data_IF_613842030791
#
_entry.id   IF_613842030791
#
_cell.length_a   1.000
_cell.length_b   1.000
_cell.length_c   1.000
_cell.angle_alpha   90.00
_cell.angle_beta   90.00
_cell.angle_gamma   90.00
#
_symmetry.space_group_name_H-M   'P 1'
#
loop_
_entity.id
_entity.type
_entity.pdbx_description
1 polymer ?
#
# COMPACT_ATOMS: atom_id res chain seq x y z
N UNK A 1 4.07 -55.53 57.16
CA UNK A 1 2.88 -56.50 58.02
C UNK A 1 2.24 -57.41 56.65
N UNK A 2 2.83 -58.10 56.14
CA UNK A 2 2.02 -59.55 56.18
C UNK A 2 0.20 -59.41 55.00
N UNK A 3 0.42 -60.35 54.36
CA UNK A 3 0.67 -61.99 54.55
C UNK A 3 -0.64 -61.96 52.95
N UNK A 4 -0.83 -62.99 52.48
CA UNK A 4 -0.26 -64.48 52.07
C UNK A 4 -1.54 -64.80 51.06
N UNK A 5 -0.89 -65.64 49.94
CA UNK A 5 -1.15 -66.90 49.62
C UNK A 5 -2.08 -67.21 49.72
N UNK A 6 -3.05 -68.03 48.33
CA UNK A 6 -2.88 -69.36 48.29
C UNK A 6 -3.61 -69.32 46.80
N UNK A 7 -2.93 -70.51 46.34
CA UNK A 7 -3.34 -71.35 45.31
C UNK A 7 -4.53 -72.69 45.34
N UNK A 8 -5.09 -72.85 44.47
CA UNK A 8 -5.53 -74.21 43.86
C UNK A 8 -5.83 -74.63 42.74
N UNK A 9 -5.21 -75.85 42.34
CA UNK A 9 -4.98 -76.74 41.35
C UNK A 9 -6.43 -77.64 41.49
N UNK A 10 -6.89 -77.83 40.53
CA UNK A 10 -7.83 -79.27 40.01
C UNK A 10 -8.00 -79.17 38.54
N UNK A 11 -7.45 -80.78 38.09
CA UNK A 11 -7.88 -81.42 37.07
C UNK A 11 -8.75 -81.57 35.99
N UNK A 12 -8.90 -81.73 35.21
CA UNK A 12 -10.00 -82.90 34.20
C UNK A 12 -10.57 -82.59 33.45
N UNK A 13 -10.38 -83.34 32.29
CA UNK A 13 -10.90 -83.90 31.34
C UNK A 13 -11.12 -83.31 29.66
N UNK A 14 -10.31 -83.91 28.80
CA UNK A 14 -10.95 -83.92 27.62
C UNK A 14 -11.84 -84.34 26.89
N UNK A 15 -12.63 -83.73 26.14
CA UNK A 15 -13.10 -84.51 25.29
C UNK A 15 -13.08 -83.53 23.98
N UNK A 16 -12.96 -84.45 22.50
CA UNK A 16 -12.54 -84.22 21.55
C UNK A 16 -14.03 -84.29 20.96
N UNK A 17 -13.85 -82.84 20.43
CA UNK A 17 -14.84 -82.92 19.06
C UNK A 17 -14.49 -82.18 18.28
N UNK A 18 -14.87 -82.54 17.01
CA UNK A 18 -14.23 -82.73 15.63
C UNK A 18 -14.77 -81.33 15.22
N UNK A 19 -14.19 -80.65 14.86
CA UNK A 19 -14.17 -79.56 14.15
C UNK A 19 -13.95 -79.18 12.68
N UNK A 20 -15.12 -79.25 11.99
CA UNK A 20 -16.06 -79.07 10.81
C UNK A 20 -14.98 -76.91 10.56
N UNK A 21 -14.09 -77.69 9.62
CA UNK A 21 -13.42 -76.31 8.72
C UNK A 21 -14.41 -75.41 8.39
N UNK A 22 -14.71 -74.43 8.67
CA UNK A 22 -15.99 -73.25 7.90
C UNK A 22 -14.69 -72.11 7.00
N UNK A 23 -14.47 -72.37 6.16
CA UNK A 23 -14.10 -71.53 5.12
C UNK A 23 -14.64 -70.23 5.71
N UNK A 24 -14.46 -69.15 6.39
CA UNK A 24 -14.41 -67.97 6.08
C UNK A 24 -13.79 -67.19 5.44
N UNK A 25 -14.07 -66.47 4.48
CA UNK A 25 -12.82 -65.66 3.48
C UNK A 25 -13.25 -64.58 4.55
N UNK A 26 -11.80 -63.72 4.75
CA UNK A 26 -11.75 -62.67 5.21
C UNK A 26 -12.24 -61.22 4.00
N UNK A 27 -13.29 -60.62 4.18
CA UNK A 27 -13.46 -59.67 3.50
C UNK A 27 -12.54 -58.05 3.27
N UNK A 28 -11.07 -57.96 3.10
CA UNK A 28 -10.84 -57.19 2.93
C UNK A 28 -11.94 -56.24 2.57
N UNK A 29 -12.21 -55.16 3.13
CA UNK A 29 -12.34 -54.09 3.14
C UNK A 29 -10.97 -53.05 2.90
N UNK A 30 -10.53 -52.70 1.86
CA UNK A 30 -10.11 -52.02 1.52
C UNK A 30 -10.38 -50.55 1.65
N UNK A 31 -10.23 -49.98 2.64
CA UNK A 31 -10.57 -48.65 2.99
C UNK A 31 -9.79 -47.96 2.27
N UNK A 32 -9.96 -47.59 0.83
CA UNK A 32 -9.91 -46.27 0.16
C UNK A 32 -9.24 -45.28 1.11
N UNK A 33 -8.47 -44.80 2.07
CA UNK A 33 -8.50 -43.67 2.33
C UNK A 33 -8.18 -42.75 1.11
N UNK A 34 -8.68 -42.53 0.37
CA UNK A 34 -8.39 -41.35 -0.78
C UNK A 34 -7.23 -40.09 0.15
N UNK A 35 -6.20 -39.33 -0.19
CA UNK A 35 -5.96 -38.45 0.11
C UNK A 35 -7.17 -37.78 0.01
N UNK A 36 -7.84 -36.51 1.16
CA UNK A 36 -8.53 -35.80 0.83
C UNK A 36 -7.70 -34.41 0.90
N UNK A 37 -8.32 -34.54 -0.67
CA UNK A 37 -7.65 -33.60 -1.54
C UNK A 37 -7.86 -32.04 -0.80
N UNK A 38 -7.13 -31.61 0.16
CA UNK A 38 -7.31 -30.34 0.39
C UNK A 38 -7.08 -29.86 -0.95
N UNK A 39 -8.34 -29.49 -1.00
CA UNK A 39 -8.77 -27.80 -1.93
C UNK A 39 -7.62 -27.43 -1.69
N UNK A 40 -6.47 -27.37 -2.28
CA UNK A 40 -5.36 -26.03 -2.94
C UNK A 40 -6.31 -25.47 -3.62
N UNK A 41 -6.70 -24.51 -3.04
CA UNK A 41 -7.53 -23.38 -4.43
C UNK A 41 -6.96 -22.55 -5.20
N UNK A 42 -6.65 -23.24 -6.13
CA UNK A 42 -5.49 -23.24 -7.44
C UNK A 42 -5.45 -22.11 -7.61
N UNK A 43 -4.83 -20.85 -7.04
CA UNK A 43 -4.06 -19.62 -6.89
C UNK A 43 -3.86 -19.33 -8.64
N UNK A 44 -4.72 -18.76 -9.02
CA UNK A 44 -4.74 -18.56 -10.52
C UNK A 44 -4.81 -16.97 -10.53
N UNK A 45 -4.26 -16.53 -12.05
CA UNK A 45 -4.71 -14.43 -12.14
C UNK A 45 -5.62 -14.12 -12.03
N UNK A 46 -7.09 -14.60 -11.35
CA UNK A 46 -8.61 -14.60 -11.48
C UNK A 46 -9.19 -15.10 -10.34
N UNK A 47 -8.71 -15.99 -9.62
CA UNK A 47 -9.21 -16.51 -8.54
C UNK A 47 -8.09 -17.35 -7.23
N UNK A 48 -8.58 -17.07 -6.15
CA UNK A 48 -7.90 -17.63 -5.15
C UNK A 48 -8.11 -16.44 -3.92
N UNK A 49 -6.89 -16.51 -3.27
CA UNK A 49 -7.03 -15.41 -1.68
C UNK A 49 -5.38 -14.63 -1.72
N UNK A 50 -5.04 -13.44 -1.75
CA UNK A 50 -4.13 -13.01 -1.27
C UNK A 50 -4.18 -12.31 -0.08
N UNK A 51 -3.09 -12.20 0.61
CA UNK A 51 -3.19 -10.83 2.00
C UNK A 51 -1.82 -10.03 0.82
N UNK A 52 -2.19 -8.39 0.83
CA UNK A 52 -1.18 -7.63 0.90
C UNK A 52 -0.81 -6.31 1.44
N UNK A 53 0.25 -6.05 1.59
CA UNK A 53 0.68 -4.64 2.50
C UNK A 53 0.55 -3.66 1.68
N UNK A 54 0.01 -2.29 1.76
CA UNK A 54 -0.35 -1.22 1.40
C UNK A 54 0.48 -0.20 1.60
N UNK A 55 1.10 0.45 1.27
CA UNK A 55 1.43 2.17 1.68
C UNK A 55 0.19 3.25 1.65
N UNK A 56 -0.26 3.22 3.28
CA UNK A 56 -1.16 4.21 3.66
C UNK A 56 -1.58 5.34 2.30
N UNK A 57 -0.45 6.01 1.95
CA UNK A 57 -0.73 7.13 1.28
C UNK A 57 -1.06 6.62 -0.60
N UNK A 58 -0.93 5.74 -0.50
CA UNK A 58 -1.68 5.24 -1.88
C UNK A 58 -2.96 4.35 -1.67
N UNK A 59 -3.58 4.36 -0.56
CA UNK A 59 -4.77 3.68 0.16
C UNK A 59 -6.20 4.22 -1.09
N UNK A 60 -6.40 5.41 -1.14
CA UNK A 60 -7.77 5.47 -2.27
C UNK A 60 -7.71 4.88 -3.41
N UNK A 61 -6.45 4.89 -3.93
CA UNK A 61 -6.39 4.80 -4.98
C UNK A 61 -6.47 2.62 -5.56
N UNK A 62 -5.74 2.23 -4.71
CA UNK A 62 -5.89 0.78 -4.01
C UNK A 62 -7.09 0.08 -4.21
N UNK A 63 -7.63 1.32 -2.96
CA UNK A 63 -9.48 0.62 -2.68
C UNK A 63 -10.34 0.23 -4.17
N UNK A 64 -9.95 0.99 -5.25
CA UNK A 64 -10.26 1.41 -5.90
C UNK A 64 -9.90 0.23 -7.48
N UNK A 65 -8.97 0.09 -7.07
CA UNK A 65 -8.31 -0.90 -8.20
C UNK A 65 -9.00 -2.24 -7.41
N UNK A 66 -8.81 -2.42 -6.21
CA UNK A 66 -9.52 -3.47 -5.43
C UNK A 66 -10.97 -3.83 -6.09
N UNK A 67 -12.02 -2.94 -5.70
CA UNK A 67 -13.05 -3.25 -6.26
C UNK A 67 -13.18 -2.77 -7.33
N UNK A 68 -13.06 -2.79 -8.24
CA UNK A 68 -13.07 -3.06 -9.56
C UNK A 68 -12.32 -4.39 -10.21
N UNK A 69 -11.53 -4.82 -9.17
CA UNK A 69 -10.79 -6.36 -10.22
C UNK A 69 -11.61 -7.64 -9.33
N UNK A 70 -11.98 -7.32 -7.85
CA UNK A 70 -12.89 -8.19 -7.49
C UNK A 70 -14.56 -8.32 -7.96
N UNK A 71 -14.88 -7.24 -8.41
CA UNK A 71 -16.30 -7.17 -9.09
C UNK A 71 -16.22 -7.89 -10.68
N UNK A 72 -14.75 -7.56 -11.30
CA UNK A 72 -14.54 -8.39 -12.41
C UNK A 72 -14.33 -9.80 -12.32
N UNK A 73 -14.00 -10.07 -11.30
CA UNK A 73 -13.39 -11.51 -11.03
C UNK A 73 -14.10 -12.22 -9.11
N UNK A 74 -15.55 -12.66 -9.26
CA UNK A 74 -16.28 -12.66 -7.94
C UNK A 74 -15.16 -13.80 -7.29
N UNK A 75 -14.47 -14.71 -7.88
CA UNK A 75 -14.19 -15.66 -7.07
C UNK A 75 -12.23 -15.26 -6.47
N UNK A 76 -11.83 -13.98 -6.96
CA UNK A 76 -10.85 -13.02 -6.54
C UNK A 76 -11.01 -12.41 -5.02
N UNK A 77 -10.11 -12.91 -4.25
CA UNK A 77 -10.30 -12.62 -2.91
C UNK A 77 -8.86 -11.42 -2.12
N UNK A 78 -8.86 -10.15 -2.36
CA UNK A 78 -7.68 -9.51 -2.32
C UNK A 78 -7.67 -8.87 -0.66
N UNK A 79 -6.97 -9.19 -0.12
CA UNK A 79 -7.21 -8.59 1.41
C UNK A 79 -5.98 -7.52 1.71
N UNK A 80 -6.16 -6.12 1.67
CA UNK A 80 -5.51 -5.42 1.97
C UNK A 80 -5.17 -5.12 3.33
N UNK A 81 -3.69 -4.84 3.78
CA UNK A 81 -3.69 -3.91 4.69
C UNK A 81 -2.93 -2.66 4.87
N UNK A 82 -3.21 -1.77 4.81
CA UNK A 82 -3.00 -0.02 4.93
C UNK A 82 -2.13 0.23 6.33
N UNK A 83 -0.71 0.65 5.40
CA UNK A 83 0.08 0.72 6.68
C UNK A 83 1.25 1.81 6.11
N UNK A 84 2.40 2.35 7.13
CA UNK A 84 3.52 2.90 7.14
C UNK A 84 4.19 2.62 6.32
N UNK A 85 4.43 2.90 4.79
CA UNK A 85 5.92 2.62 4.12
C UNK A 85 7.01 1.61 4.48
N UNK A 86 7.44 1.72 6.06
CA UNK A 86 8.44 0.85 6.84
C UNK A 86 7.52 -0.16 7.17
N UNK A 87 6.42 -0.26 7.31
CA UNK A 87 5.68 -1.68 8.10
C UNK A 87 5.35 -2.35 7.15
N UNK A 88 4.97 -1.89 5.61
CA UNK A 88 5.03 -2.43 4.45
C UNK A 88 6.04 -3.42 3.44
N UNK A 89 7.26 -2.43 4.30
CA UNK A 89 8.35 -3.21 3.95
C UNK A 89 9.19 -4.74 5.08
N UNK A 90 8.50 -4.42 6.19
CA UNK A 90 8.43 -5.11 7.37
C UNK A 90 8.06 -6.43 7.05
N UNK A 91 6.43 -6.34 6.48
CA UNK A 91 5.79 -7.42 6.00
C UNK A 91 6.25 -8.15 4.74
N UNK A 92 6.78 -7.70 4.28
CA UNK A 92 7.61 -8.18 2.81
C UNK A 92 8.82 -9.25 3.62
N UNK A 93 9.47 -8.84 4.73
CA UNK A 93 10.75 -9.69 5.13
C UNK A 93 10.16 -10.61 6.01
N UNK A 94 9.13 -10.30 6.54
CA UNK A 94 8.29 -11.48 7.33
C UNK A 94 7.60 -12.60 7.01
N UNK A 95 7.60 -12.25 5.40
CA UNK A 95 6.80 -13.14 4.13
C UNK A 95 5.26 -13.14 4.57
N UNK A 96 4.66 -12.72 5.38
CA UNK A 96 3.51 -11.99 5.88
C UNK A 96 2.71 -11.50 4.72
N UNK A 97 3.67 -10.70 3.87
CA UNK A 97 2.74 -10.46 2.54
C UNK A 97 3.63 -10.93 1.23
N UNK A 98 3.24 -11.05 0.26
CA UNK A 98 4.20 -11.38 -1.11
C UNK A 98 3.93 -10.09 -1.77
N UNK A 99 3.05 -9.20 -2.04
CA UNK A 99 2.59 -8.34 -2.91
C UNK A 99 2.47 -6.88 -1.89
N UNK A 100 3.11 -5.93 -2.74
CA UNK A 100 3.37 -4.43 -1.84
C UNK A 100 2.44 -3.55 -2.65
N UNK A 101 2.05 -2.44 -2.62
CA UNK A 101 1.67 -1.51 -3.39
C UNK A 101 2.98 -0.41 -2.46
N UNK A 102 3.55 0.64 -3.01
CA UNK A 102 4.13 1.50 -2.23
C UNK A 102 4.56 2.45 -3.14
N UNK A 103 5.33 3.46 -3.07
CA UNK A 103 5.58 4.97 -3.61
C UNK A 103 7.22 5.27 -3.97
N UNK A 104 8.12 3.73 -3.92
CA UNK A 104 9.30 3.77 -4.47
C UNK A 104 9.48 2.34 -4.07
N UNK A 105 10.46 1.94 -4.94
CA UNK A 105 10.91 0.11 -5.27
C UNK A 105 12.19 -0.23 -4.19
N UNK A 106 12.21 -1.49 -3.88
CA UNK A 106 13.12 -1.84 -3.09
C UNK A 106 14.48 -1.27 -3.10
N UNK A 107 14.97 -1.09 -2.19
CA UNK A 107 16.57 0.04 -1.98
C UNK A 107 17.31 -1.14 -2.29
N UNK A 108 18.78 -0.70 -2.46
CA UNK A 108 19.74 -1.91 -3.23
C UNK A 108 20.35 -2.90 -1.83
N UNK A 109 19.90 -2.90 -0.70
CA UNK A 109 20.16 -3.43 0.71
C UNK A 109 18.53 -4.83 0.88
N UNK A 110 17.58 -4.14 0.81
CA UNK A 110 16.15 -4.73 0.52
C UNK A 110 16.33 -5.55 -0.50
N UNK A 111 16.52 -5.14 -1.40
CA UNK A 111 16.99 -6.08 -3.04
C UNK A 111 17.99 -7.36 -2.92
N UNK A 112 18.86 -6.84 -2.34
CA UNK A 112 20.31 -7.97 -1.65
C UNK A 112 19.46 -8.74 -1.21
N UNK A 113 18.71 -8.73 -0.03
CA UNK A 113 18.53 -9.32 1.10
C UNK A 113 17.52 -10.51 0.28
N UNK A 114 16.67 -10.18 -0.32
CA UNK A 114 15.54 -11.05 -1.75
C UNK A 114 16.54 -12.00 -2.26
N UNK A 115 17.22 -11.48 -2.83
CA UNK A 115 17.77 -12.48 -4.06
C UNK A 115 18.91 -13.02 -2.92
N UNK A 116 19.54 -13.23 -1.87
CA UNK A 116 20.37 -13.97 -1.13
C UNK A 116 19.36 -15.18 -0.91
N UNK A 117 17.87 -15.04 -0.42
CA UNK A 117 17.18 -15.84 -0.06
C UNK A 117 16.87 -16.64 -1.62
N UNK A 118 17.36 -16.48 -2.85
CA UNK A 118 16.73 -16.37 -3.90
C UNK A 118 15.19 -16.27 -4.73
N UNK A 119 14.85 -15.63 -4.21
CA UNK A 119 13.30 -14.72 -4.49
C UNK A 119 13.86 -13.81 -5.76
N UNK A 120 12.64 -14.18 -6.77
CA UNK A 120 12.41 -13.39 -7.54
C UNK A 120 11.85 -12.12 -7.30
N UNK A 121 12.38 -10.68 -7.89
CA UNK A 121 11.91 -9.64 -7.69
C UNK A 121 11.03 -8.98 -8.61
N UNK A 122 10.04 -8.41 -8.36
CA UNK A 122 9.50 -7.60 -9.93
C UNK A 122 8.75 -6.25 -9.42
N UNK A 123 9.06 -5.62 -9.97
CA UNK A 123 9.06 -3.86 -9.55
C UNK A 123 7.75 -3.36 -11.06
N UNK A 124 6.85 -3.30 -10.08
CA UNK A 124 5.97 -2.77 -11.76
C UNK A 124 5.01 -1.38 -11.26
N UNK A 125 5.69 -1.01 -12.35
CA UNK A 125 4.50 0.73 -11.94
C UNK A 125 3.54 0.57 -12.74
N UNK A 126 2.42 1.33 -12.03
CA UNK A 126 1.15 1.65 -12.01
C UNK A 126 0.94 3.09 -12.65
N UNK A 127 1.58 3.79 -11.64
CA UNK A 127 1.36 5.15 -12.25
C UNK A 127 2.47 5.99 -10.82
N UNK A 128 2.11 7.39 -11.17
CA UNK A 128 2.71 8.42 -10.64
C UNK A 128 1.78 9.61 -9.67
N UNK A 129 2.52 9.87 -8.12
CA UNK A 129 1.59 10.46 -7.16
C UNK A 129 2.51 11.66 -6.83
N UNK A 130 1.76 12.43 -6.30
CA UNK A 130 2.63 14.15 -5.82
C UNK A 130 2.74 14.21 -4.70
N UNK A 131 4.02 14.49 -3.97
CA UNK A 131 3.62 15.04 -2.84
C UNK A 131 3.19 16.49 -2.80
N UNK A 132 1.94 16.67 -2.39
CA UNK A 132 1.60 18.12 -1.91
C UNK A 132 1.29 18.55 -0.51
N UNK A 133 1.39 20.45 -0.41
CA UNK A 133 1.63 20.98 0.50
C UNK A 133 0.80 21.86 0.36
N UNK A 134 -0.11 21.86 1.79
CA UNK A 134 -1.35 22.31 2.16
C UNK A 134 -1.80 23.43 2.95
N UNK A 135 -2.05 24.37 3.16
CA UNK A 135 -2.08 25.99 3.73
C UNK A 135 -3.66 25.60 4.67
N UNK A 136 -3.75 26.74 5.52
CA UNK A 136 -5.31 27.32 5.93
C UNK A 136 -5.80 28.33 4.77
N UNK A 137 -6.87 27.84 4.77
CA UNK A 137 -7.57 28.55 3.84
C UNK A 137 -7.87 30.12 3.81
N UNK A 138 -7.26 30.45 4.96
CA UNK A 138 -7.04 31.92 5.90
C UNK A 138 -5.61 32.25 4.73
N UNK A 139 -4.57 31.33 5.09
CA UNK A 139 -3.17 31.66 4.62
C UNK A 139 -3.07 32.14 3.32
N UNK A 140 -2.36 33.39 2.83
CA UNK A 140 -2.29 33.89 1.62
C UNK A 140 -1.02 33.40 0.94
N UNK A 141 -0.37 32.52 1.76
CA UNK A 141 0.85 31.66 1.06
C UNK A 141 0.91 30.90 1.01
N UNK A 142 0.70 30.54 -0.62
CA UNK A 142 -0.32 29.42 -1.45
C UNK A 142 0.88 29.10 -2.83
N UNK A 143 2.31 29.64 -2.62
CA UNK A 143 3.10 29.67 -4.13
C UNK A 143 4.50 29.76 -3.25
N UNK A 144 4.86 28.58 -3.28
CA UNK A 144 6.62 28.29 -3.03
C UNK A 144 8.04 28.12 -3.73
N UNK A 145 9.03 28.54 -3.39
CA UNK A 145 10.09 27.63 -3.86
C UNK A 145 10.44 26.74 -3.68
N UNK A 146 11.31 25.91 -3.90
CA UNK A 146 11.73 24.06 -3.65
C UNK A 146 12.67 24.39 -2.19
N UNK A 147 13.75 25.71 -2.98
CA UNK A 147 14.32 26.22 -1.69
C UNK A 147 13.67 26.29 -0.26
N UNK A 148 12.83 27.28 -0.08
CA UNK A 148 11.49 27.96 0.87
C UNK A 148 11.23 26.33 1.40
N UNK A 149 10.40 25.54 0.96
CA UNK A 149 10.16 24.07 1.29
C UNK A 149 11.15 23.47 1.98
N UNK A 150 12.47 23.56 1.46
CA UNK A 150 13.67 23.07 1.90
C UNK A 150 13.97 23.58 3.61
N UNK A 151 14.05 24.76 3.73
CA UNK A 151 14.39 25.48 4.95
C UNK A 151 13.32 25.31 5.93
N UNK A 152 12.00 25.33 5.27
CA UNK A 152 10.84 25.12 6.41
C UNK A 152 10.83 23.70 7.33
N UNK A 153 11.48 22.87 6.31
CA UNK A 153 11.28 21.06 6.74
C UNK A 153 12.73 20.69 7.29
N UNK A 154 13.73 21.56 7.80
CA UNK A 154 15.14 21.39 8.13
C UNK A 154 14.99 22.51 9.32
N UNK A 155 14.00 23.54 9.52
CA UNK A 155 13.46 24.22 10.54
C UNK A 155 14.59 25.50 10.07
N UNK A 156 15.20 25.92 9.24
CA UNK A 156 15.84 27.11 9.08
C UNK A 156 15.27 28.21 9.18
N UNK A 157 13.65 27.86 7.80
CA UNK A 157 12.77 29.06 8.00
C UNK A 157 11.59 28.29 9.30
N UNK A 158 12.06 28.79 10.14
CA UNK A 158 10.22 28.55 11.37
C UNK A 158 9.20 29.74 11.58
N UNK A 159 9.59 30.71 10.81
CA UNK A 159 8.92 32.01 11.15
C UNK A 159 8.13 32.15 9.85
N UNK A 160 6.62 32.45 10.04
CA UNK A 160 6.12 32.56 8.33
C UNK A 160 6.81 33.87 8.07
N UNK A 161 7.42 35.16 8.84
CA UNK A 161 7.73 36.32 8.48
C UNK A 161 9.32 36.24 8.20
N UNK A 162 9.95 35.10 8.01
CA UNK A 162 11.44 35.02 7.13
C UNK A 162 10.90 34.02 5.82
N UNK A 163 9.51 34.27 5.58
CA UNK A 163 9.20 34.11 3.99
C UNK A 163 8.42 35.39 3.63
N UNK A 164 7.69 35.47 4.31
CA UNK A 164 6.97 36.80 4.18
C UNK A 164 6.61 37.76 5.03
N UNK A 165 7.48 38.73 5.37
CA UNK A 165 7.70 39.76 6.33
C UNK A 165 6.50 40.56 6.76
N UNK A 166 5.71 40.55 5.89
CA UNK A 166 4.02 41.22 6.20
C UNK A 166 3.39 39.94 6.45
N UNK A 167 3.72 39.19 6.92
CA UNK A 167 2.85 37.98 7.22
C UNK A 167 2.41 38.38 8.71
N UNK A 168 0.67 37.86 9.36
CA UNK A 168 0.00 38.02 10.56
C UNK A 168 0.73 36.40 11.22
N UNK A 169 0.75 35.78 10.84
CA UNK A 169 1.49 34.23 11.14
C UNK A 169 3.02 34.58 12.06
N UNK A 170 3.27 33.79 12.97
CA UNK A 170 3.86 33.68 13.86
C UNK A 170 5.19 32.10 13.38
N UNK A 171 4.60 31.07 14.09
CA UNK A 171 5.46 29.73 14.05
C UNK A 171 4.97 29.28 12.41
N UNK A 172 5.69 28.51 12.00
CA UNK A 172 5.52 27.67 10.99
C UNK A 172 5.50 26.02 11.35
N UNK A 173 4.30 25.32 11.61
CA UNK A 173 4.05 23.96 12.26
C UNK A 173 3.68 23.26 10.78
N UNK A 174 5.23 22.35 9.89
CA UNK A 174 5.10 21.29 9.51
C UNK A 174 4.32 19.91 9.91
N UNK A 175 3.48 19.80 9.41
CA UNK A 175 2.67 18.08 9.55
C UNK A 175 2.69 17.42 8.79
N UNK A 176 2.91 16.06 9.19
CA UNK A 176 2.72 14.83 7.91
C UNK A 176 2.07 13.81 8.53
N UNK A 177 1.87 13.11 7.68
CA UNK A 177 0.81 12.09 7.75
C UNK A 177 0.65 10.86 9.14
N UNK A 178 2.35 10.37 9.17
CA UNK A 178 2.94 10.23 10.27
C UNK A 178 4.31 10.01 10.53
N UNK A 179 5.25 9.80 11.14
CA UNK A 179 6.27 9.20 11.51
C UNK A 179 7.16 8.18 10.91
N UNK A 180 6.48 7.76 10.12
CA UNK A 180 6.83 6.42 9.28
C UNK A 180 6.70 6.54 7.67
N UNK A 181 6.59 8.00 7.71
CA UNK A 181 5.36 8.20 6.42
C UNK A 181 6.35 8.05 5.21
N UNK A 182 5.66 7.63 4.14
CA UNK A 182 6.33 7.82 2.62
C UNK A 182 6.60 8.97 1.79
N UNK A 183 5.91 10.31 2.26
CA UNK A 183 5.52 11.38 2.40
C UNK A 183 7.11 12.33 2.39
N UNK A 184 7.45 12.07 3.89
CA UNK A 184 8.67 12.08 5.09
C UNK A 184 9.65 11.80 4.26
N UNK A 185 10.04 10.46 3.82
CA UNK A 185 10.74 9.78 3.52
C UNK A 185 11.54 10.44 2.35
N UNK A 186 10.72 10.70 1.07
CA UNK A 186 10.69 11.02 -0.20
C UNK A 186 11.24 12.40 -0.32
N UNK A 187 10.81 13.03 0.67
CA UNK A 187 11.27 14.83 0.94
C UNK A 187 12.58 14.78 1.73
N UNK A 188 12.90 13.88 2.51
CA UNK A 188 14.38 13.38 2.98
C UNK A 188 15.18 13.03 2.04
N UNK A 189 14.84 12.46 1.25
CA UNK A 189 15.89 11.68 -0.01
C UNK A 189 15.94 12.65 -0.62
N UNK A 190 15.20 13.29 -1.27
CA UNK A 190 15.26 14.29 -3.15
C UNK A 190 15.43 15.80 -1.97
N UNK A 191 15.31 16.24 -1.30
CA UNK A 191 14.94 17.82 -1.18
C UNK A 191 15.87 18.05 0.38
N UNK A 192 16.17 17.27 1.19
CA UNK A 192 16.84 17.72 2.57
C UNK A 192 18.28 17.14 2.57
N UNK A 193 18.50 16.62 1.84
CA UNK A 193 20.06 16.29 1.47
C UNK A 193 20.62 14.84 2.66
N UNK A 194 19.51 14.23 3.16
CA UNK A 194 20.06 13.68 4.37
C UNK A 194 19.67 14.17 5.35
N UNK A 195 19.40 15.46 5.63
CA UNK A 195 19.14 16.37 7.05
C UNK A 195 17.74 15.68 7.65
N UNK A 196 18.12 16.37 9.22
CA UNK A 196 16.80 15.89 9.93
C UNK A 196 15.75 16.62 9.75
N UNK A 197 14.98 16.46 10.04
CA UNK A 197 13.49 16.94 10.02
C UNK A 197 14.12 17.91 11.51
N UNK A 198 13.45 19.71 11.24
CA UNK A 198 13.39 20.56 11.89
C UNK A 198 12.52 20.39 13.22
N UNK A 199 12.52 20.97 14.48
CA UNK A 199 11.64 21.04 15.92
C UNK A 199 10.85 21.20 15.55
N UNK A 200 10.43 22.14 14.34
CA UNK A 200 9.10 22.64 13.66
C UNK A 200 7.91 21.86 12.82
N UNK A 201 8.44 19.91 12.89
CA UNK A 201 7.99 18.94 11.91
C UNK A 201 7.14 18.20 12.93
N UNK A 202 6.01 18.07 13.15
CA UNK A 202 5.51 17.52 13.65
C UNK A 202 4.87 15.76 12.90
N UNK A 203 4.59 14.66 13.47
CA UNK A 203 3.33 13.89 13.04
C UNK A 203 2.28 13.81 13.49
N UNK A 204 1.30 13.66 12.21
CA UNK A 204 -0.36 13.35 12.86
C UNK A 204 -0.25 11.63 12.62
N UNK A 205 -1.19 11.32 12.41
CA UNK A 205 -1.81 10.11 11.97
C UNK A 205 -1.77 9.72 11.24
N UNK A 206 -2.60 10.29 10.28
CA UNK A 206 -3.36 10.38 8.48
C UNK A 206 -3.39 11.03 8.21
N UNK A 207 -3.77 11.20 6.89
CA UNK A 207 -3.84 12.54 5.80
C UNK A 207 -5.19 13.55 6.20
N UNK A 208 -6.05 12.54 6.67
CA UNK A 208 -7.39 13.85 7.55
C UNK A 208 -7.23 14.61 8.88
N UNK A 209 -5.63 13.75 9.87
CA UNK A 209 -5.67 14.83 10.52
C UNK A 209 -4.43 15.30 10.65
N UNK A 210 -3.72 15.33 9.16
CA UNK A 210 -3.20 16.78 8.34
C UNK A 210 -4.02 17.80 8.26
N UNK A 211 -4.76 17.04 7.69
CA UNK A 211 -5.96 18.47 7.35
C UNK A 211 -6.89 19.15 8.11
N UNK A 212 -7.17 18.13 8.85
CA UNK A 212 -7.80 19.10 10.54
C UNK A 212 -7.22 19.89 10.96
N UNK A 213 -5.85 19.32 11.22
CA UNK A 213 -4.97 20.48 11.99
C UNK A 213 -4.60 21.42 11.32
N UNK A 214 -4.16 21.45 9.82
CA UNK A 214 -3.96 22.40 9.14
C UNK A 214 -5.47 23.70 9.16
N UNK A 215 -6.54 23.19 8.81
CA UNK A 215 -7.69 23.58 8.58
C UNK A 215 -7.85 24.55 10.22
N UNK A 216 -7.67 24.37 11.31
CA UNK A 216 -7.99 24.94 12.44
C UNK A 216 -6.41 25.73 12.64
N UNK A 217 -5.43 25.29 12.01
CA UNK A 217 -4.04 26.01 12.40
C UNK A 217 -3.50 27.17 11.35
N UNK A 218 -4.15 28.08 11.26
CA UNK A 218 -3.64 29.10 10.33
C UNK A 218 -2.16 29.35 9.94
N UNK A 219 -0.76 28.75 10.46
CA UNK A 219 -0.12 29.25 10.78
C UNK A 219 0.83 27.88 10.26
N UNK A 220 0.20 26.58 9.88
CA UNK A 220 0.13 25.04 9.99
C UNK A 220 0.30 25.22 8.09
N UNK A 221 1.18 24.48 7.93
CA UNK A 221 1.53 23.56 6.65
C UNK A 221 1.66 22.05 6.84
N UNK A 222 0.35 21.89 5.86
CA UNK A 222 0.31 19.99 5.51
C UNK A 222 1.03 19.29 4.70
N UNK A 223 1.20 18.26 4.75
CA UNK A 223 1.95 17.62 3.74
C UNK A 223 1.70 16.28 3.52
N UNK A 224 0.75 16.02 2.47
CA UNK A 224 -0.23 14.54 1.93
C UNK A 224 0.05 14.07 0.84
N UNK A 225 -0.26 13.06 0.31
CA UNK A 225 -0.23 12.18 -1.08
C UNK A 225 -1.22 13.64 -1.91
N UNK A 226 -1.34 13.49 -2.87
CA UNK A 226 -2.08 13.89 -4.26
C UNK A 226 -3.28 12.84 -4.13
N UNK A 227 -2.95 11.61 -4.15
CA UNK A 227 -4.04 10.29 -4.29
C UNK A 227 -4.86 10.70 -2.69
N UNK A 228 -4.92 11.46 -1.84
CA UNK A 228 -5.44 12.27 -0.58
C UNK A 228 -6.81 12.80 -1.29
N UNK A 229 -6.25 13.48 -2.28
CA UNK A 229 -7.37 15.16 -2.75
C UNK A 229 -7.56 15.23 -4.32
N UNK A 230 -7.05 13.96 -4.89
CA UNK A 230 -6.89 13.86 -6.32
C UNK A 230 -8.15 13.62 -7.45
N UNK A 231 -9.28 12.75 -6.34
CA UNK A 231 -10.40 11.85 -7.32
C UNK A 231 -11.15 13.24 -7.28
N UNK A 232 -11.70 13.62 -8.11
CA UNK A 232 -12.98 14.71 -8.39
C UNK A 232 -13.99 14.08 -8.11
N UNK A 233 -14.40 13.00 -8.42
CA UNK A 233 -15.32 12.19 -8.22
C UNK A 233 -15.85 11.86 -6.81
N UNK A 234 -15.05 11.71 -6.29
CA UNK A 234 -14.70 11.28 -4.42
C UNK A 234 -15.37 12.41 -3.56
N UNK A 235 -16.71 12.61 -3.06
CA UNK A 235 -17.22 13.14 -2.38
C UNK A 235 -15.97 13.28 -0.74
N UNK A 236 -15.46 12.08 -0.28
CA UNK A 236 -14.30 12.51 0.67
C UNK A 236 -13.32 13.85 -0.31
N UNK A 237 -12.72 12.90 -0.89
CA UNK A 237 -11.74 14.19 -1.74
C UNK A 237 -11.95 15.85 -2.01
N UNK A 238 -13.02 16.03 -2.18
CA UNK A 238 -14.07 17.04 -2.40
C UNK A 238 -14.16 17.76 -0.85
N UNK A 239 -14.62 16.72 0.06
CA UNK A 239 -14.90 17.51 1.46
C UNK A 239 -13.02 17.62 2.17
N UNK A 240 -12.49 17.02 1.95
CA UNK A 240 -11.02 17.53 2.18
C UNK A 240 -10.27 18.63 1.33
N UNK A 241 -10.80 18.99 0.31
CA UNK A 241 -9.74 20.03 -0.80
C UNK A 241 -10.71 21.26 -0.03
N UNK A 242 -12.12 20.97 0.44
CA UNK A 242 -12.49 22.38 0.72
C UNK A 242 -12.23 22.84 2.07
N UNK A 243 -11.62 22.30 2.86
CA UNK A 243 -11.10 22.43 4.24
C UNK A 243 -10.00 23.04 3.79
N UNK A 244 -8.97 23.15 2.62
CA UNK A 244 -7.24 23.98 2.66
C UNK A 244 -7.23 24.61 1.49
N UNK A 245 -5.96 25.11 1.39
CA UNK A 245 -5.63 25.55 -0.02
C UNK A 245 -4.42 24.21 -0.22
N UNK A 246 -4.56 24.45 -1.75
CA UNK A 246 -3.40 23.94 -1.94
C UNK A 246 -2.42 24.22 -2.67
N UNK A 247 -1.27 24.44 -2.15
CA UNK A 247 0.01 25.59 -2.49
C UNK A 247 0.75 25.27 -4.38
N UNK A 248 0.98 25.75 -4.80
CA UNK A 248 1.51 25.53 -5.52
C UNK A 248 3.67 25.98 -5.51
N UNK A 249 4.26 24.67 -6.19
CA UNK A 249 5.72 24.68 -5.41
C UNK A 249 6.71 24.66 -7.35
N UNK A 250 7.57 25.32 -6.96
CA UNK A 250 8.67 25.89 -8.41
C UNK A 250 10.04 25.74 -7.81
N UNK A 251 10.71 25.86 -8.91
CA UNK A 251 12.22 26.13 -8.70
C UNK A 251 12.53 27.78 -7.75
N UNK A 252 11.43 28.44 -8.89
CA UNK A 252 11.08 30.01 -8.80
C UNK A 252 9.33 29.89 -8.40
N UNK A 253 9.21 31.25 -7.56
CA UNK A 253 8.03 31.13 -6.95
C UNK A 253 6.70 31.62 -8.09
N UNK A 254 7.27 32.63 -9.52
CA UNK A 254 6.69 33.08 -10.96
C UNK A 254 6.56 32.21 -11.48
N UNK A 255 6.73 30.54 -11.63
CA UNK A 255 7.13 29.26 -11.78
C UNK A 255 6.78 28.01 -11.54
N UNK A 256 5.81 28.44 -10.45
CA UNK A 256 5.00 27.45 -9.49
C UNK A 256 3.82 27.09 -9.66
N UNK A 257 4.03 25.80 -9.89
CA UNK A 257 2.64 24.75 -10.52
C UNK A 257 2.07 24.13 -9.36
N UNK A 258 0.73 24.24 -9.00
CA UNK A 258 0.08 23.05 -8.54
C UNK A 258 0.21 21.52 -8.97
N UNK A 259 0.04 20.93 -7.82
CA UNK A 259 -0.23 19.41 -8.25
C UNK A 259 -1.45 19.13 -8.84
N UNK A 260 -1.06 18.44 -10.20
CA UNK A 260 -2.08 18.42 -10.98
C UNK A 260 -1.60 17.14 -11.78
N UNK A 261 -2.89 16.14 -12.38
CA UNK A 261 -2.40 15.23 -12.82
C UNK A 261 -1.27 15.81 -14.53
N UNK A 262 -1.84 16.73 -15.18
CA UNK A 262 -1.44 17.30 -16.37
C UNK A 262 0.41 17.86 -16.01
N UNK A 263 0.76 18.36 -14.29
CA UNK A 263 1.63 19.33 -14.27
C UNK A 263 2.47 18.18 -13.79
N UNK A 264 1.86 17.10 -13.23
CA UNK A 264 2.73 15.44 -12.70
C UNK A 264 3.20 15.25 -13.87
N UNK A 265 2.53 14.66 -15.24
CA UNK A 265 3.10 13.95 -16.32
C UNK A 265 3.82 14.63 -17.38
N UNK A 266 3.76 16.35 -17.04
CA UNK A 266 4.71 17.34 -17.71
C UNK A 266 5.85 17.32 -17.19
N UNK A 267 6.12 17.02 -15.97
CA UNK A 267 7.20 17.18 -15.51
C UNK A 267 7.38 18.17 -15.11
N UNK A 268 6.05 19.60 -14.35
CA UNK A 268 6.30 20.86 -14.37
C UNK A 268 6.02 20.80 -12.68
N UNK A 269 5.89 19.89 -12.11
CA UNK A 269 5.79 19.80 -10.62
C UNK A 269 6.92 19.32 -9.90
N UNK A 270 7.28 19.41 -8.98
CA UNK A 270 8.92 19.04 -8.62
C UNK A 270 8.88 17.76 -8.36
N UNK A 271 7.66 17.85 -7.02
CA UNK A 271 7.76 16.42 -6.29
C UNK A 271 6.67 15.22 -6.53
N UNK A 272 6.90 14.16 -7.59
CA UNK A 272 6.72 13.39 -7.82
C UNK A 272 7.58 12.02 -7.42
N UNK A 273 6.10 11.21 -7.27
CA UNK A 273 6.71 10.17 -7.29
C UNK A 273 6.22 8.99 -7.86
N UNK A 274 6.79 7.58 -8.10
CA UNK A 274 5.78 6.23 -8.74
C UNK A 274 5.85 5.25 -7.88
N UNK A 275 4.05 5.30 -8.19
CA UNK A 275 3.43 4.16 -7.78
C UNK A 275 3.90 2.75 -8.01
N UNK A 276 4.45 1.51 -7.52
CA UNK A 276 4.95 0.41 -7.64
C UNK A 276 4.13 -0.03 -7.42
N UNK A 277 3.62 -1.21 -7.41
CA UNK A 277 3.18 -3.05 -7.28
C UNK A 277 4.88 -3.70 -7.09
N UNK A 278 5.51 -3.92 -5.93
CA UNK A 278 6.88 -4.51 -5.51
C UNK A 278 6.11 -6.46 -5.41
N UNK A 279 6.42 -7.18 -6.26
CA UNK A 279 6.17 -8.42 -6.04
C UNK A 279 7.16 -9.50 -6.10
N UNK A 280 7.10 -10.48 -4.38
CA UNK A 280 8.56 -10.98 -4.12
C UNK A 280 7.89 -12.21 -4.41
N UNK A 281 8.82 -13.29 -5.23
CA UNK A 281 8.52 -14.29 -5.72
C UNK A 281 8.06 -14.67 -7.11
N UNK A 282 8.67 -15.67 -7.55
CA UNK A 282 8.08 -16.10 -9.71
C UNK A 282 6.69 -16.63 -9.50
N UNK A 283 6.01 -16.97 -8.60
CA UNK A 283 4.69 -17.15 -9.08
C UNK A 283 3.55 -16.86 -9.50
N UNK A 284 3.16 -17.29 -10.58
CA UNK A 284 2.31 -17.15 -10.90
C UNK A 284 0.81 -17.11 -10.36
N UNK A 285 -0.14 -16.22 -10.15
CA UNK A 285 -1.06 -16.14 -9.53
C UNK A 285 -1.91 -15.13 -9.15
N UNK A 286 -3.18 -14.88 -8.36
CA UNK A 286 -3.87 -13.56 -8.04
C UNK A 286 -2.70 -12.30 -8.08
N UNK A 287 -1.85 -12.73 -7.19
CA UNK A 287 -1.03 -11.06 -7.50
C UNK A 287 -0.73 -10.64 -8.71
N UNK A 288 -0.49 -11.58 -9.79
CA UNK A 288 0.04 -11.45 -10.89
C UNK A 288 -1.15 -10.69 -12.07
N UNK A 289 -2.31 -11.43 -11.64
CA UNK A 289 -3.20 -11.02 -11.90
C UNK A 289 -4.05 -9.55 -11.83
N UNK A 290 -4.03 -8.86 -11.02
CA UNK A 290 -4.01 -8.10 -10.00
C UNK A 290 -3.23 -7.41 -10.41
N UNK A 291 -1.76 -7.19 -11.14
CA UNK A 291 -0.76 -6.43 -11.36
C UNK A 291 -0.98 -6.28 -12.94
N UNK A 292 -1.28 -7.56 -13.80
CA UNK A 292 -1.78 -6.89 -15.09
C UNK A 292 -2.77 -6.37 -15.41
N UNK A 293 -3.79 -6.64 -14.59
CA UNK A 293 -5.48 -6.09 -14.26
C UNK A 293 -5.00 -4.18 -14.20
N UNK A 294 -4.00 -3.57 -12.99
CA UNK A 294 -3.91 -2.35 -12.77
C UNK A 294 -2.89 -1.61 -13.99
N UNK A 295 -2.02 -2.88 -14.90
CA UNK A 295 -1.47 -2.18 -16.00
C UNK A 295 -2.76 -1.70 -16.99
N UNK A 296 -3.40 -2.45 -17.02
CA UNK A 296 -4.36 -2.98 -18.03
C UNK A 296 -5.31 -1.53 -18.09
N UNK A 297 -5.88 -1.56 -19.13
CA UNK A 297 -6.91 -0.26 -19.46
C UNK A 297 -7.57 0.20 -18.29
N UNK A 298 -8.72 -1.18 -18.00
CA UNK A 298 -9.54 -0.16 -16.94
C UNK A 298 -8.68 0.03 -15.52
N UNK A 299 -7.57 -0.59 -15.23
CA UNK A 299 -6.69 -0.39 -13.93
C UNK A 299 -6.32 1.47 -14.35
N UNK A 300 -5.70 1.09 -15.73
CA UNK A 300 -4.94 2.83 -16.22
C UNK A 300 -6.10 3.66 -15.89
N UNK A 301 -7.38 3.66 -16.64
CA UNK A 301 -8.44 4.68 -16.62
C UNK A 301 -8.73 4.56 -14.53
N UNK A 302 -8.87 3.89 -13.59
CA UNK A 302 -8.60 4.48 -12.28
C UNK A 302 -7.71 4.92 -11.85
N UNK A 303 -6.48 4.78 -12.27
CA UNK A 303 -5.43 5.68 -11.66
C UNK A 303 -5.49 7.28 -12.39
N UNK A 304 -6.06 7.30 -13.49
CA UNK A 304 -6.68 8.45 -14.27
C UNK A 304 -7.18 9.25 -13.53
N UNK A 305 -8.36 8.76 -13.46
CA UNK A 305 -9.83 8.92 -12.28
C UNK A 305 -9.11 9.73 -10.77
N UNK A 306 -8.63 8.72 -10.22
CA UNK A 306 -7.91 8.96 -8.93
C UNK A 306 -7.21 10.27 -9.02
N UNK A 307 -6.86 10.98 -10.29
CA UNK A 307 -6.30 12.13 -10.07
C UNK A 307 -4.94 12.12 -10.46
N UNK A 308 -4.57 10.93 -10.71
CA UNK A 308 -2.99 10.36 -10.74
C UNK A 308 -2.62 10.21 -11.98
N UNK A 309 -1.49 10.55 -12.43
CA UNK A 309 -0.61 10.19 -13.62
C UNK A 309 -0.33 8.54 -14.27
N UNK A 310 -0.87 7.76 -15.15
CA UNK A 310 -1.24 6.49 -15.17
C UNK A 310 0.34 6.21 -15.89
N UNK A 311 1.03 5.00 -15.37
CA UNK A 311 2.01 4.41 -15.92
C UNK A 311 1.82 4.28 -17.42
N UNK A 312 1.13 4.11 -18.04
CA UNK A 312 0.41 3.83 -19.40
C UNK A 312 -0.86 4.85 -20.04
N UNK A 313 -1.14 5.67 -20.62
CA UNK A 313 -1.92 6.21 -20.87
C UNK A 313 -3.04 5.79 -22.12
N UNK A 314 -4.22 5.41 -21.21
CA UNK A 314 -5.16 4.82 -22.56
C UNK A 314 -5.36 6.07 -24.00
N UNK A 315 -4.80 4.95 -24.88
CA UNK A 315 -5.29 5.56 -25.95
C UNK A 315 -6.42 5.46 -26.38
N UNK A 316 -6.58 7.25 -26.13
CA UNK A 316 -8.01 7.49 -27.04
C UNK A 316 -8.18 7.06 -28.14
N UNK A 317 -9.26 6.37 -28.73
CA UNK A 317 -9.53 6.02 -30.24
C UNK A 317 -10.67 7.06 -30.23
N UNK A 318 -10.42 7.92 -31.37
CA UNK A 318 -11.73 8.81 -31.75
C UNK A 318 -12.17 8.29 -32.96
N UNK A 319 -13.36 7.47 -33.25
CA UNK A 319 -14.07 7.66 -34.21
C UNK A 319 -14.96 8.49 -34.53
N UNK A 320 -14.15 9.04 -35.06
CA UNK A 320 -15.48 10.32 -36.17
C UNK A 320 -16.69 9.29 -36.80
N UNK A 321 -17.31 9.47 -36.75
CA UNK A 321 -18.43 9.06 -37.40
C UNK A 321 -18.70 10.31 -37.89
N UNK A 322 -18.52 10.20 -39.30
CA UNK A 322 -19.42 11.53 -40.48
C UNK A 322 -20.69 10.69 -40.65
N UNK A 323 -21.47 11.65 -40.45
CA UNK A 323 -23.15 11.46 -40.70
C UNK A 323 -23.84 12.09 -42.04
#
# INVERSE_FOLDING_TARGET
>A
MKNSIESFSVFGRSRTVRITACWLLPCWLLVSCGPSASESRIDTPTTGKINFSVDENVQSLTEQLVDVFETSYPDAFLVTSFKSEKEVVNDLYEDSSRLAIMTRRLNADETAYFESLKFGIEHIKIGSDAVVFVVNRENPDTAFKTETIRKMLVGEDSLWTQIDSASKYSHIDVIFDNGASSNLRYLTDSLMNGQKPGSNVFAADNADSVIAYVARNPGAIGIIAMNAIGDKDSELCTSRKNQIKVCAVGLDSSAAYKPSQSAVVTGKYPFVRDIWIVKIGKRAGLGTGFASFALGERGQLIVQRAGLAPAAPAERKIELTTY
#
